data_IF_247706328729
#
_entry.id   IF_247706328729
#
_cell.length_a   1.000
_cell.length_b   1.000
_cell.length_c   1.000
_cell.angle_alpha   90.00
_cell.angle_beta   90.00
_cell.angle_gamma   90.00
#
_symmetry.space_group_name_H-M   'P 1'
#
loop_
_entity.id
_entity.type
_entity.pdbx_description
1 polymer ?
#
# COMPACT_ATOMS: atom_id res chain seq x y z
N UNK A 1 21.80 39.75 53.61
CA UNK A 1 20.91 39.39 55.26
C UNK A 1 20.21 38.31 54.63
N UNK A 2 20.30 37.26 56.04
CA UNK A 2 19.08 36.12 56.09
C UNK A 2 19.17 34.98 55.06
N UNK A 3 20.05 34.02 54.84
CA UNK A 3 19.76 32.47 55.18
C UNK A 3 18.14 32.38 55.70
N UNK A 4 17.42 31.44 55.12
CA UNK A 4 16.12 30.49 56.00
C UNK A 4 16.11 28.64 54.90
N UNK A 5 15.62 27.94 55.57
CA UNK A 5 15.89 27.08 54.23
C UNK A 5 14.35 25.91 54.22
N UNK A 6 14.75 24.79 54.04
CA UNK A 6 14.01 23.27 54.00
C UNK A 6 12.67 23.26 54.38
N UNK A 7 11.62 22.20 53.42
CA UNK A 7 11.59 20.87 54.04
C UNK A 7 11.42 19.95 52.53
N UNK A 8 11.99 18.96 52.87
CA UNK A 8 11.40 17.61 53.81
C UNK A 8 10.59 17.18 53.11
N UNK A 9 9.50 16.33 52.59
CA UNK A 9 10.29 15.05 52.60
C UNK A 9 8.69 14.12 52.47
N UNK A 10 8.88 13.35 51.43
CA UNK A 10 7.67 11.98 52.20
C UNK A 10 8.10 10.47 50.70
N UNK A 11 9.05 10.08 51.31
CA UNK A 11 9.31 8.42 51.07
C UNK A 11 8.00 7.61 51.17
N UNK A 12 7.80 6.45 50.91
CA UNK A 12 6.78 5.64 50.79
C UNK A 12 6.15 5.73 49.65
N UNK A 13 6.44 4.59 48.45
CA UNK A 13 6.40 3.28 49.21
C UNK A 13 7.48 2.75 47.53
N UNK A 14 8.49 1.95 47.61
CA UNK A 14 9.04 1.18 47.44
C UNK A 14 8.32 -0.25 47.53
N UNK A 15 7.92 -0.39 45.97
CA UNK A 15 7.85 -2.42 45.74
C UNK A 15 8.01 -3.00 44.48
N UNK A 16 9.16 -3.28 45.10
CA UNK A 16 9.82 -4.41 43.63
C UNK A 16 8.55 -5.47 43.57
N UNK A 17 8.80 -5.45 42.11
CA UNK A 17 9.04 -6.48 41.61
C UNK A 17 8.83 -6.29 39.84
N UNK A 18 10.40 -6.89 39.25
CA UNK A 18 10.74 -7.44 38.20
C UNK A 18 9.78 -8.53 37.36
N UNK A 19 8.89 -7.69 36.22
CA UNK A 19 9.06 -8.90 34.87
C UNK A 19 8.53 -8.92 34.02
N UNK A 20 9.01 -8.66 32.71
CA UNK A 20 9.15 -8.96 31.57
C UNK A 20 9.58 -8.04 30.69
N UNK A 21 11.19 -8.26 30.36
CA UNK A 21 11.85 -7.94 29.03
C UNK A 21 10.45 -8.95 27.73
N UNK A 22 10.33 -8.51 27.47
CA UNK A 22 9.58 -8.83 26.30
C UNK A 22 9.88 -8.27 24.88
N UNK A 23 11.18 -8.11 24.79
CA UNK A 23 11.10 -7.69 23.51
C UNK A 23 10.28 -7.99 22.26
N UNK A 24 9.32 -7.16 21.56
CA UNK A 24 8.55 -7.78 20.40
C UNK A 24 9.27 -7.21 19.36
N UNK A 25 10.22 -7.87 19.02
CA UNK A 25 11.03 -8.08 17.74
C UNK A 25 9.52 -7.78 16.79
N UNK A 26 9.57 -6.48 16.06
CA UNK A 26 8.48 -6.26 15.33
C UNK A 26 8.79 -6.84 13.74
N UNK A 27 8.90 -8.01 13.33
CA UNK A 27 9.23 -9.11 12.08
C UNK A 27 8.44 -8.46 11.47
N UNK A 28 9.53 -7.93 10.29
CA UNK A 28 8.26 -7.53 9.57
C UNK A 28 8.43 -8.81 8.43
N UNK A 29 6.56 -8.76 8.23
CA UNK A 29 6.28 -10.17 7.38
C UNK A 29 6.28 -10.31 6.19
N UNK A 30 7.21 -11.35 6.63
CA UNK A 30 8.07 -12.03 5.06
C UNK A 30 7.01 -12.14 3.88
N UNK A 31 7.50 -11.91 2.80
CA UNK A 31 6.33 -11.82 1.68
C UNK A 31 6.44 -12.81 1.33
N UNK A 32 4.96 -13.41 1.14
CA UNK A 32 4.78 -14.72 0.38
C UNK A 32 5.52 -15.07 -0.79
N UNK A 33 6.32 -16.10 -1.08
CA UNK A 33 7.35 -16.74 -2.34
C UNK A 33 6.19 -17.15 -3.38
N UNK A 34 5.27 -17.68 -2.80
CA UNK A 34 4.39 -18.41 -4.07
C UNK A 34 4.16 -17.30 -4.94
N UNK A 35 3.67 -16.34 -4.52
CA UNK A 35 2.60 -14.78 -4.58
C UNK A 35 3.89 -14.20 -5.70
N UNK A 36 5.05 -13.92 -5.55
CA UNK A 36 6.51 -13.49 -6.43
C UNK A 36 6.72 -14.31 -7.46
N UNK A 37 6.55 -15.49 -7.05
CA UNK A 37 6.94 -16.81 -8.16
C UNK A 37 5.72 -16.27 -9.17
N UNK A 38 4.55 -16.39 -9.04
CA UNK A 38 3.89 -15.90 -10.15
C UNK A 38 3.58 -15.11 -10.26
N UNK A 39 3.63 -13.21 -10.11
CA UNK A 39 3.87 -12.43 -10.19
C UNK A 39 5.05 -12.28 -11.37
N UNK A 40 6.22 -12.86 -11.18
CA UNK A 40 7.68 -13.02 -11.96
C UNK A 40 6.79 -13.41 -13.31
N UNK A 41 6.42 -14.58 -12.89
CA UNK A 41 6.12 -15.51 -14.57
C UNK A 41 4.94 -14.69 -15.15
N UNK A 42 4.05 -14.12 -14.73
CA UNK A 42 3.14 -14.18 -15.44
C UNK A 42 3.07 -12.23 -16.09
N UNK A 43 3.73 -10.97 -15.10
CA UNK A 43 3.94 -9.52 -15.23
C UNK A 43 4.07 -9.30 -16.91
N UNK A 44 4.97 -10.01 -17.74
CA UNK A 44 4.77 -10.02 -19.25
C UNK A 44 3.68 -10.43 -19.69
N UNK A 45 2.75 -11.61 -19.69
CA UNK A 45 1.53 -11.36 -20.16
C UNK A 45 0.11 -10.28 -19.57
N UNK A 46 0.87 -9.50 -18.38
CA UNK A 46 -0.05 -9.38 -17.85
C UNK A 46 0.09 -7.42 -18.61
N UNK A 47 1.31 -7.43 -18.32
CA UNK A 47 1.95 -6.20 -19.44
C UNK A 47 1.09 -5.94 -20.99
N UNK A 48 1.25 -7.38 -22.00
CA UNK A 48 1.01 -7.62 -22.97
C UNK A 48 -0.34 -6.94 -23.57
N UNK A 49 -1.41 -7.60 -21.83
CA UNK A 49 -2.70 -7.77 -21.95
C UNK A 49 -2.83 -6.26 -21.82
N UNK A 50 -2.53 -5.63 -21.11
CA UNK A 50 -2.59 -4.28 -21.13
C UNK A 50 -2.49 -3.40 -21.88
N UNK A 51 -1.41 -3.45 -22.75
CA UNK A 51 -0.90 -3.13 -24.12
C UNK A 51 -2.46 -3.19 -25.05
N UNK A 52 -2.84 -4.05 -24.58
CA UNK A 52 -3.61 -5.00 -25.99
C UNK A 52 -5.38 -4.36 -25.76
N UNK A 53 -5.77 -4.46 -24.58
CA UNK A 53 -7.09 -4.36 -23.71
C UNK A 53 -7.24 -3.23 -23.04
N UNK A 54 -6.15 -2.31 -22.88
CA UNK A 54 -6.32 -0.91 -21.79
C UNK A 54 -6.56 -1.28 -20.48
N UNK A 55 -6.71 -2.20 -20.07
CA UNK A 55 -6.82 -2.74 -18.86
C UNK A 55 -5.64 -2.81 -17.46
N UNK A 56 -5.42 -2.20 -16.44
CA UNK A 56 -3.85 -1.92 -15.83
C UNK A 56 -3.65 -3.48 -15.53
N UNK A 57 -2.14 -4.23 -15.47
CA UNK A 57 -1.52 -4.66 -15.72
C UNK A 57 -1.31 -5.45 -14.02
N UNK A 58 -1.64 -4.56 -13.21
CA UNK A 58 -1.28 -4.31 -11.94
C UNK A 58 -2.65 -4.92 -11.23
N UNK A 59 -3.71 -4.80 -11.95
CA UNK A 59 -4.96 -5.50 -11.98
C UNK A 59 -4.94 -6.95 -12.51
N UNK A 60 -4.63 -7.01 -13.72
CA UNK A 60 -4.84 -8.38 -14.07
C UNK A 60 -4.05 -9.36 -13.44
N UNK A 61 -2.72 -8.88 -13.03
CA UNK A 61 -1.97 -9.67 -11.82
C UNK A 61 -2.58 -9.58 -10.50
N UNK A 62 -3.13 -8.69 -10.04
CA UNK A 62 -4.08 -9.53 -8.85
C UNK A 62 -4.98 -10.23 -8.85
N UNK A 63 -6.08 -9.89 -9.74
CA UNK A 63 -7.21 -10.86 -10.11
C UNK A 63 -6.47 -11.98 -10.37
N UNK A 64 -5.34 -12.36 -11.05
CA UNK A 64 -4.71 -13.79 -11.35
C UNK A 64 -4.67 -14.27 -10.04
N UNK A 65 -3.60 -13.74 -9.36
CA UNK A 65 -2.82 -14.03 -8.40
C UNK A 65 -3.77 -14.39 -7.20
N UNK A 66 -4.92 -13.57 -6.85
CA UNK A 66 -5.76 -13.78 -5.61
C UNK A 66 -6.73 -14.89 -6.02
N UNK A 67 -7.79 -14.56 -7.75
CA UNK A 67 -8.63 -16.37 -7.82
C UNK A 67 -7.91 -17.31 -8.04
N UNK A 68 -6.70 -17.82 -8.77
CA UNK A 68 -5.68 -18.93 -8.45
C UNK A 68 -5.45 -19.15 -7.58
N UNK A 69 -5.49 -18.39 -6.44
CA UNK A 69 -4.52 -18.99 -5.29
C UNK A 69 -3.25 -18.87 -5.16
N UNK A 70 -2.26 -17.93 -6.48
CA UNK A 70 -0.91 -17.95 -6.97
C UNK A 70 -1.11 -19.28 -8.20
N UNK A 71 -2.14 -19.46 -8.96
CA UNK A 71 -1.93 -20.88 -9.62
C UNK A 71 -1.96 -22.02 -8.86
N UNK A 72 -2.23 -22.09 -7.47
CA UNK A 72 -2.18 -23.20 -7.19
C UNK A 72 -3.41 -23.79 -6.92
N UNK A 73 -4.58 -23.03 -7.08
CA UNK A 73 -6.18 -24.01 -6.93
C UNK A 73 -6.28 -24.73 -7.97
N UNK A 74 -7.21 -25.82 -7.52
CA UNK A 74 -7.10 -26.98 -8.37
C UNK A 74 -8.09 -26.66 -10.10
N UNK A 75 -8.99 -25.39 -10.00
CA UNK A 75 -9.28 -25.22 -10.94
C UNK A 75 -8.30 -24.27 -12.23
N UNK A 76 -7.48 -23.76 -11.71
CA UNK A 76 -5.89 -23.13 -11.75
C UNK A 76 -5.30 -24.25 -12.52
N UNK A 77 -4.67 -25.35 -11.84
CA UNK A 77 -4.15 -26.33 -12.19
C UNK A 77 -4.15 -27.24 -13.61
N UNK A 78 -5.74 -28.04 -13.01
CA UNK A 78 -6.38 -28.45 -14.19
C UNK A 78 -6.66 -28.06 -15.24
N UNK A 79 -7.42 -26.64 -15.43
CA UNK A 79 -7.74 -26.09 -16.51
C UNK A 79 -6.99 -24.62 -17.07
N UNK A 80 -5.54 -24.59 -16.08
CA UNK A 80 -5.09 -22.84 -16.76
C UNK A 80 -5.90 -22.08 -16.59
N UNK A 81 -7.62 -22.06 -16.26
CA UNK A 81 -8.26 -20.97 -15.93
C UNK A 81 -7.82 -20.61 -14.61
N UNK A 82 -7.15 -19.15 -14.80
CA UNK A 82 -6.53 -18.76 -13.22
C UNK A 82 -7.34 -17.68 -12.89
N UNK A 83 -8.65 -16.86 -13.41
CA UNK A 83 -9.64 -16.16 -13.44
C UNK A 83 -11.19 -16.71 -13.12
N UNK A 84 -11.24 -17.86 -12.87
CA UNK A 84 -12.62 -18.31 -12.47
C UNK A 84 -13.66 -17.79 -13.94
N UNK A 85 -13.25 -18.10 -15.10
CA UNK A 85 -14.00 -17.57 -16.10
C UNK A 85 -15.06 -18.76 -16.68
N UNK A 86 -16.74 -18.29 -16.09
CA UNK A 86 -17.79 -19.62 -16.58
C UNK A 86 -17.35 -19.70 -17.95
N UNK A 87 -17.64 -20.73 -18.22
CA UNK A 87 -18.38 -21.01 -20.12
C UNK A 87 -19.55 -20.30 -20.35
N UNK A 88 -20.57 -19.57 -19.94
CA UNK A 88 -21.54 -18.76 -20.23
C UNK A 88 -21.89 -19.53 -21.52
N UNK A 89 -23.22 -19.20 -21.88
CA UNK A 89 -23.86 -20.06 -23.38
C UNK A 89 -23.18 -19.96 -24.75
N UNK A 90 -22.23 -18.62 -24.59
CA UNK A 90 -21.46 -18.84 -25.69
C UNK A 90 -19.60 -19.11 -26.26
N UNK A 91 -19.56 -20.30 -24.84
CA UNK A 91 -18.42 -21.00 -24.96
C UNK A 91 -18.51 -22.28 -25.37
N UNK A 92 -17.81 -22.49 -26.59
CA UNK A 92 -17.23 -23.84 -27.93
C UNK A 92 -16.11 -24.60 -27.53
N UNK A 93 -15.49 -23.69 -26.49
CA UNK A 93 -13.61 -24.25 -26.51
C UNK A 93 -13.94 -25.14 -25.17
N UNK A 94 -12.82 -25.87 -24.87
CA UNK A 94 -12.76 -27.10 -23.40
C UNK A 94 -13.33 -26.30 -22.26
N UNK A 95 -14.14 -27.43 -21.81
CA UNK A 95 -14.21 -27.08 -19.99
C UNK A 95 -14.01 -27.84 -18.96
N UNK A 96 -13.81 -27.52 -17.71
CA UNK A 96 -14.02 -28.29 -16.62
C UNK A 96 -14.76 -27.99 -15.87
N UNK A 97 -15.48 -29.37 -14.96
CA UNK A 97 -16.65 -29.17 -13.97
C UNK A 97 -15.85 -28.79 -12.63
N UNK A 98 -16.11 -27.80 -11.75
CA UNK A 98 -16.04 -27.59 -10.62
C UNK A 98 -16.78 -27.46 -9.87
N UNK A 99 -16.61 -27.25 -8.35
CA UNK A 99 -17.25 -26.95 -7.70
C UNK A 99 -17.43 -25.18 -6.90
N UNK A 100 -18.11 -24.35 -6.87
CA UNK A 100 -17.49 -23.04 -6.62
C UNK A 100 -19.31 -22.46 -5.73
N UNK A 101 -19.35 -21.85 -6.25
CA UNK A 101 -20.89 -21.03 -5.57
C UNK A 101 -22.50 -22.36 -5.77
N UNK A 102 -22.09 -22.74 -6.45
CA UNK A 102 -22.62 -24.44 -6.95
C UNK A 102 -21.58 -25.50 -6.83
N UNK A 103 -22.20 -27.11 -7.11
CA UNK A 103 -21.69 -27.88 -7.36
C UNK A 103 -21.82 -28.04 -8.58
N UNK A 104 -20.35 -28.83 -9.75
CA UNK A 104 -20.43 -29.06 -10.93
C UNK A 104 -21.04 -28.08 -11.97
N UNK A 105 -20.09 -26.83 -11.13
CA UNK A 105 -20.58 -25.50 -12.38
C UNK A 105 -19.70 -25.68 -13.59
N UNK A 106 -19.48 -24.85 -14.93
CA UNK A 106 -19.10 -25.47 -16.21
C UNK A 106 -18.00 -24.40 -16.01
N UNK A 107 -16.56 -24.22 -16.05
CA UNK A 107 -15.42 -23.38 -16.43
C UNK A 107 -14.82 -23.88 -17.70
N UNK A 108 -14.47 -22.68 -18.16
CA UNK A 108 -13.72 -22.38 -19.59
C UNK A 108 -12.32 -22.95 -19.05
N UNK A 109 -11.46 -23.75 -19.94
CA UNK A 109 -10.70 -24.31 -19.95
C UNK A 109 -9.58 -24.43 -20.71
N UNK A 110 -8.50 -24.04 -20.96
CA UNK A 110 -7.15 -23.25 -21.74
C UNK A 110 -6.15 -24.31 -21.88
N UNK A 111 -5.56 -24.19 -23.26
CA UNK A 111 -4.07 -24.93 -22.74
C UNK A 111 -3.24 -24.10 -22.09
N UNK A 112 -2.94 -23.39 -22.02
CA UNK A 112 -1.93 -22.24 -21.47
C UNK A 112 -2.60 -21.30 -20.47
N UNK A 113 -1.39 -20.90 -19.36
CA UNK A 113 -2.74 -19.48 -18.47
C UNK A 113 -2.57 -18.41 -19.23
N UNK A 114 -1.39 -18.25 -20.31
CA UNK A 114 -1.77 -16.83 -21.35
C UNK A 114 -3.23 -17.07 -22.10
N UNK A 115 -3.50 -18.19 -22.50
CA UNK A 115 -5.17 -17.65 -22.72
C UNK A 115 -6.27 -17.33 -22.13
N UNK A 116 -5.97 -17.25 -20.86
CA UNK A 116 -7.14 -17.32 -19.69
C UNK A 116 -6.67 -16.09 -19.42
N UNK A 117 -5.79 -15.56 -19.55
CA UNK A 117 -5.26 -14.39 -19.34
C UNK A 117 -6.24 -13.07 -20.32
N UNK A 118 -5.87 -13.66 -21.59
CA UNK A 118 -6.53 -13.05 -22.97
C UNK A 118 -7.80 -12.90 -22.64
N UNK A 119 -8.46 -14.33 -22.47
CA UNK A 119 -10.17 -14.37 -22.43
C UNK A 119 -10.78 -13.22 -21.16
N UNK A 120 -9.60 -13.02 -19.88
CA UNK A 120 -10.24 -12.43 -19.01
C UNK A 120 -10.08 -11.13 -19.35
N UNK A 121 -8.91 -10.94 -20.23
CA UNK A 121 -9.14 -9.40 -21.08
C UNK A 121 -10.44 -9.15 -21.70
N UNK A 122 -10.69 -9.81 -22.76
CA UNK A 122 -11.88 -9.93 -23.82
C UNK A 122 -13.21 -9.90 -22.79
N UNK A 123 -13.19 -10.45 -21.65
CA UNK A 123 -14.67 -10.39 -20.64
C UNK A 123 -14.76 -9.17 -20.03
N UNK A 124 -13.32 -8.76 -19.84
CA UNK A 124 -13.94 -7.33 -19.20
C UNK A 124 -13.96 -5.81 -20.14
N UNK A 125 -13.33 -6.44 -21.44
CA UNK A 125 -13.58 -4.95 -22.60
C UNK A 125 -14.90 -5.18 -23.31
N UNK A 126 -15.40 -6.02 -23.32
CA UNK A 126 -16.43 -6.98 -23.95
C UNK A 126 -17.96 -6.50 -23.12
N UNK A 127 -17.61 -6.47 -21.76
CA UNK A 127 -18.53 -6.51 -20.84
C UNK A 127 -19.58 -5.20 -20.49
N UNK A 128 -20.19 -4.61 -21.11
CA UNK A 128 -21.07 -3.62 -21.07
C UNK A 128 -21.35 -3.18 -19.68
N UNK A 129 -21.39 -4.19 -18.76
CA UNK A 129 -20.83 -3.56 -16.88
C UNK A 129 -20.06 -2.89 -16.84
N UNK A 130 -18.57 -3.26 -17.68
CA UNK A 130 -17.69 -3.14 -17.08
C UNK A 130 -16.84 -2.03 -18.21
N UNK A 131 -18.01 -1.45 -19.19
CA UNK A 131 -17.13 -0.37 -19.70
C UNK A 131 -16.97 1.29 -19.34
N UNK A 132 -17.54 1.56 -18.26
CA UNK A 132 -16.96 2.98 -17.45
C UNK A 132 -15.76 2.64 -16.49
N UNK A 133 -14.89 1.02 -16.65
CA UNK A 133 -14.02 1.32 -16.46
C UNK A 133 -12.92 1.78 -16.99
N UNK A 134 -13.07 1.63 -18.38
CA UNK A 134 -11.99 2.10 -19.33
C UNK A 134 -11.84 3.71 -19.52
N UNK A 135 -12.68 4.33 -18.83
CA UNK A 135 -13.00 5.81 -19.05
C UNK A 135 -11.76 6.49 -17.74
N UNK A 136 -11.48 5.75 -16.92
CA UNK A 136 -10.77 5.43 -15.55
C UNK A 136 -9.01 5.56 -16.32
N UNK A 137 -8.34 6.63 -15.91
CA UNK A 137 -6.69 6.38 -15.68
C UNK A 137 -6.31 5.47 -16.10
N UNK A 138 -5.75 4.55 -16.94
CA UNK A 138 -4.84 3.21 -16.80
C UNK A 138 -3.87 3.30 -15.55
N UNK A 139 -3.52 4.24 -15.03
CA UNK A 139 -2.61 3.82 -13.78
C UNK A 139 -3.70 4.51 -12.45
N UNK A 140 -5.49 4.31 -12.51
CA UNK A 140 -5.53 4.34 -11.38
C UNK A 140 -6.52 2.82 -11.02
N UNK A 141 -5.71 2.14 -10.56
CA UNK A 141 -6.15 0.66 -10.08
C UNK A 141 -6.77 0.97 -9.09
N UNK A 142 -6.49 1.78 -8.05
CA UNK A 142 -7.49 1.95 -7.20
C UNK A 142 -9.19 2.25 -7.74
N UNK A 143 -9.61 3.55 -8.31
CA UNK A 143 -10.32 3.23 -9.25
C UNK A 143 -11.28 1.89 -10.11
N UNK A 144 -9.95 1.08 -10.37
CA UNK A 144 -10.52 0.03 -11.27
C UNK A 144 -10.97 -1.05 -10.29
N UNK A 145 -9.93 -0.90 -9.05
CA UNK A 145 -10.65 -2.32 -7.88
C UNK A 145 -11.97 -1.58 -7.63
N UNK A 146 -11.81 -0.41 -7.19
CA UNK A 146 -13.58 -0.55 -6.70
C UNK A 146 -14.49 -0.60 -7.70
N UNK A 147 -14.48 -0.24 -9.25
CA UNK A 147 -15.17 -0.34 -10.11
C UNK A 147 -15.26 -1.58 -10.85
N UNK A 148 -14.88 -2.99 -10.30
CA UNK A 148 -14.62 -4.20 -10.63
C UNK A 148 -15.75 -4.67 -9.79
N UNK A 149 -15.62 -4.32 -8.52
CA UNK A 149 -16.99 -4.12 -7.38
C UNK A 149 -17.88 -3.92 -7.37
N UNK A 150 -17.84 -2.66 -7.48
CA UNK A 150 -19.42 -1.84 -8.17
C UNK A 150 -19.70 -2.62 -9.65
N UNK A 151 -19.12 -2.94 -10.65
CA UNK A 151 -19.96 -3.74 -11.66
C UNK A 151 -20.25 -5.31 -11.34
N UNK A 152 -20.36 -5.68 -10.34
CA UNK A 152 -20.59 -7.09 -9.64
C UNK A 152 -19.37 -8.42 -10.49
N UNK A 153 -18.21 -7.66 -10.20
CA UNK A 153 -17.41 -8.88 -10.45
C UNK A 153 -16.87 -10.31 -9.64
N UNK A 154 -16.85 -9.59 -8.32
CA UNK A 154 -17.01 -10.45 -7.23
C UNK A 154 -17.88 -10.55 -6.43
N UNK A 155 -19.05 -11.75 -5.56
CA UNK A 155 -19.88 -10.75 -4.48
C UNK A 155 -19.09 -10.20 -3.01
N UNK A 156 -17.67 -10.77 -3.08
CA UNK A 156 -16.59 -10.43 -1.39
C UNK A 156 -17.12 -8.85 -1.05
N UNK A 157 -17.79 -8.85 -0.50
CA UNK A 157 -17.52 -7.07 0.07
C UNK A 157 -15.94 -6.16 0.29
N UNK A 158 -14.82 -7.23 0.55
CA UNK A 158 -13.60 -6.58 0.65
C UNK A 158 -12.90 -6.58 -0.79
N UNK A 159 -13.68 -7.49 -1.86
CA UNK A 159 -12.77 -7.85 -3.37
C UNK A 159 -11.75 -6.42 -3.87
N UNK A 160 -12.55 -5.56 -3.60
CA UNK A 160 -11.62 -4.11 -4.01
C UNK A 160 -10.28 -3.85 -2.91
N UNK A 161 -10.87 -3.99 -1.81
CA UNK A 161 -9.42 -3.64 -1.13
C UNK A 161 -8.58 -4.81 -1.32
N UNK A 162 -9.01 -6.26 -1.22
CA UNK A 162 -7.95 -7.27 -1.35
C UNK A 162 -6.81 -6.84 -2.88
N UNK A 163 -7.35 -6.71 -4.05
CA UNK A 163 -6.68 -5.83 -4.75
C UNK A 163 -5.78 -5.06 -4.78
N UNK A 164 -6.65 -4.04 -3.92
CA UNK A 164 -5.60 -2.48 -3.78
C UNK A 164 -4.67 -3.42 -2.80
N UNK A 165 -4.45 -4.06 -1.89
CA UNK A 165 -3.87 -4.52 -0.87
C UNK A 165 -2.79 -5.51 -1.42
N UNK A 166 -3.40 -6.38 -2.46
CA UNK A 166 -1.94 -7.08 -3.17
C UNK A 166 -1.17 -6.42 -4.05
N UNK A 167 -1.71 -5.19 -4.43
CA UNK A 167 -1.27 -4.30 -6.00
C UNK A 167 -0.78 -3.52 -4.88
N UNK A 168 -0.61 -2.74 -4.16
CA UNK A 168 0.56 -2.36 -2.89
C UNK A 168 1.52 -2.84 -2.00
N UNK A 169 1.15 -3.92 -1.13
CA UNK A 169 2.00 -5.00 -0.91
C UNK A 169 2.83 -5.54 -2.05
N UNK A 170 3.10 -5.60 -3.16
CA UNK A 170 3.52 -6.31 -4.18
C UNK A 170 4.23 -5.58 -5.15
N UNK A 171 4.13 -4.04 -4.89
CA UNK A 171 4.47 -2.48 -5.85
C UNK A 171 3.75 -3.10 -7.39
N UNK A 172 3.04 -3.39 -8.00
CA UNK A 172 2.30 -3.62 -8.86
C UNK A 172 1.51 -3.32 -10.11
N UNK A 173 1.73 -1.94 -9.66
CA UNK A 173 1.37 -0.69 -10.17
C UNK A 173 2.22 0.01 -10.92
N UNK A 174 3.84 -0.83 -10.27
CA UNK A 174 4.99 -0.19 -11.85
C UNK A 174 4.93 -0.90 -13.08
N UNK A 175 3.94 -1.82 -12.83
CA UNK A 175 3.56 -2.39 -14.62
C UNK A 175 2.68 -1.66 -15.28
N UNK A 176 1.95 -0.67 -14.48
CA UNK A 176 0.67 0.20 -15.17
C UNK A 176 1.77 1.35 -16.14
N UNK A 177 3.15 1.74 -16.24
CA UNK A 177 3.57 2.68 -16.58
C UNK A 177 4.36 2.01 -18.10
N UNK A 178 4.43 3.12 -18.77
CA UNK A 178 5.10 3.01 -20.22
C UNK A 178 6.52 2.13 -20.10
N UNK A 179 7.34 2.80 -19.08
CA UNK A 179 8.57 2.50 -18.60
C UNK A 179 9.03 1.01 -18.19
N UNK A 180 7.61 0.35 -17.29
CA UNK A 180 7.62 -0.67 -15.99
C UNK A 180 8.39 -1.65 -16.16
N UNK A 181 8.83 -2.09 -17.48
CA UNK A 181 9.92 -2.97 -17.57
C UNK A 181 11.44 -2.70 -17.56
N UNK A 182 11.72 -1.71 -17.60
CA UNK A 182 13.10 -1.03 -17.97
C UNK A 182 13.28 -0.65 -16.28
N UNK A 183 12.09 0.11 -15.56
CA UNK A 183 12.19 0.19 -14.65
C UNK A 183 12.57 -0.66 -13.62
N UNK A 184 11.78 -2.21 -13.63
CA UNK A 184 11.31 -3.25 -12.79
C UNK A 184 13.24 -4.12 -13.06
N UNK A 185 13.87 -3.66 -14.20
CA UNK A 185 15.51 -4.03 -13.81
C UNK A 185 16.14 -3.62 -13.79
N UNK A 186 16.35 -2.17 -13.43
CA UNK A 186 17.08 -0.81 -12.77
C UNK A 186 17.11 -0.90 -11.90
N UNK A 187 16.27 -1.53 -11.14
CA UNK A 187 15.73 -1.23 -9.44
C UNK A 187 15.17 -2.65 -8.92
N UNK A 188 15.84 -3.18 -8.46
CA UNK A 188 15.73 -4.79 -8.22
C UNK A 188 15.51 -5.04 -6.38
N UNK A 189 15.53 -3.83 -6.01
CA UNK A 189 14.94 -3.81 -4.75
C UNK A 189 14.32 -2.11 -4.47
N UNK A 190 13.41 -1.80 -4.57
CA UNK A 190 12.64 -0.45 -4.48
C UNK A 190 12.09 -0.74 -3.04
N UNK A 191 11.88 0.76 -2.34
CA UNK A 191 11.50 0.96 -1.39
C UNK A 191 10.40 0.67 -0.87
N UNK A 192 9.79 0.19 -0.26
CA UNK A 192 8.78 -0.49 0.28
C UNK A 192 7.49 0.84 0.84
N UNK A 193 6.43 1.11 0.06
CA UNK A 193 5.71 2.62 0.32
C UNK A 193 4.82 1.91 1.34
N UNK A 194 4.06 3.12 2.38
CA UNK A 194 3.29 2.55 3.01
C UNK A 194 2.41 3.91 3.09
N UNK A 195 1.25 3.54 3.62
CA UNK A 195 0.52 4.66 3.78
C UNK A 195 0.48 5.11 5.28
N UNK A 196 0.24 6.68 5.47
CA UNK A 196 -0.78 7.38 6.21
C UNK A 196 -1.63 8.52 6.11
N UNK A 197 -2.84 8.73 6.73
CA UNK A 197 -3.47 9.64 6.69
C UNK A 197 -3.59 9.94 5.20
N UNK A 198 -4.52 8.60 4.07
CA UNK A 198 -4.35 8.68 2.65
C UNK A 198 -3.45 8.94 2.34
N UNK A 199 -1.82 9.15 2.63
CA UNK A 199 -0.66 9.44 1.95
C UNK A 199 0.49 8.61 1.43
N UNK A 200 0.71 8.68 0.96
CA UNK A 200 1.92 7.50 0.12
C UNK A 200 3.39 8.27 1.09
N UNK A 201 3.99 7.25 1.94
CA UNK A 201 5.41 7.88 2.26
C UNK A 201 6.49 5.95 2.02
N UNK A 202 7.68 6.54 2.03
CA UNK A 202 8.94 5.20 2.33
C UNK A 202 9.37 5.17 3.38
N UNK A 203 9.94 4.46 3.82
CA UNK A 203 10.97 4.08 5.20
C UNK A 203 12.59 4.69 4.76
N UNK A 204 13.38 5.51 5.39
CA UNK A 204 14.41 5.73 4.40
C UNK A 204 14.97 4.62 5.00
N UNK A 205 16.20 3.87 4.23
CA UNK A 205 17.41 3.00 4.49
C UNK A 205 18.28 4.14 4.83
N UNK A 206 19.67 2.87 5.74
CA UNK A 206 20.45 3.46 6.15
C UNK A 206 21.41 3.45 4.43
N UNK A 207 21.73 4.96 4.00
CA UNK A 207 22.33 5.44 3.36
C UNK A 207 21.51 6.05 2.18
N UNK A 208 20.59 5.98 2.53
CA UNK A 208 19.44 6.88 1.51
C UNK A 208 19.82 8.40 1.58
N UNK A 209 19.60 9.00 0.14
CA UNK A 209 19.96 10.52 0.22
C UNK A 209 18.69 10.63 -0.52
N UNK A 210 17.78 12.13 -0.88
CA UNK A 210 16.48 12.55 -1.24
C UNK A 210 17.11 12.36 -2.35
N UNK A 211 18.61 12.20 -3.27
CA UNK A 211 18.56 12.01 -4.82
C UNK A 211 18.34 10.37 -4.94
N UNK A 212 19.06 9.90 -4.04
CA UNK A 212 18.79 8.23 -5.19
C UNK A 212 17.52 8.07 -4.99
N UNK A 213 16.44 8.54 -3.86
CA UNK A 213 15.08 7.99 -3.81
C UNK A 213 14.38 8.86 -4.35
N UNK A 214 14.63 9.86 -4.60
CA UNK A 214 13.97 10.60 -5.94
C UNK A 214 14.07 10.32 -7.50
N UNK A 215 15.41 9.75 -7.70
CA UNK A 215 15.91 9.10 -8.64
C UNK A 215 14.46 8.03 -8.75
N UNK A 216 14.76 6.88 -7.58
CA UNK A 216 13.92 6.04 -7.84
C UNK A 216 12.63 6.11 -7.54
N UNK A 217 11.94 6.90 -7.44
CA UNK A 217 10.44 7.46 -6.70
C UNK A 217 9.86 8.24 -8.39
N UNK A 218 10.70 8.69 -9.05
CA UNK A 218 10.73 9.65 -10.28
C UNK A 218 10.21 11.12 -10.09
N UNK A 219 10.95 11.22 -8.71
CA UNK A 219 10.40 12.46 -8.29
C UNK A 219 11.36 13.58 -7.84
N UNK A 220 11.67 14.82 -8.07
CA UNK A 220 12.68 15.87 -7.41
C UNK A 220 12.85 15.56 -6.01
N UNK A 221 14.43 15.02 -5.97
CA UNK A 221 14.78 15.36 -4.82
C UNK A 221 14.59 16.88 -3.62
N UNK A 222 14.57 18.04 -4.59
CA UNK A 222 13.95 19.25 -3.84
C UNK A 222 12.52 18.47 -3.43
N UNK A 223 11.31 18.52 -4.73
CA UNK A 223 10.46 18.13 -4.07
C UNK A 223 10.21 17.35 -2.80
N UNK A 224 10.38 16.27 -2.64
CA UNK A 224 10.59 15.42 -1.60
C UNK A 224 11.30 16.13 -0.05
N UNK A 225 12.10 16.60 -0.11
CA UNK A 225 12.57 17.59 0.52
C UNK A 225 11.16 18.60 1.09
N UNK A 226 10.92 19.01 0.41
CA UNK A 226 9.99 19.80 0.38
C UNK A 226 8.42 19.30 0.88
N UNK A 227 8.05 18.55 0.69
CA UNK A 227 7.03 17.25 1.27
C UNK A 227 7.26 16.79 2.93
N UNK A 228 8.55 16.98 2.71
CA UNK A 228 8.85 16.55 4.59
C UNK A 228 9.31 17.89 5.18
N UNK A 229 9.21 19.19 4.69
CA UNK A 229 9.55 20.08 5.55
C UNK A 229 10.46 19.65 5.84
N UNK A 230 11.66 19.64 5.52
CA UNK A 230 12.99 19.16 5.57
C UNK A 230 14.25 20.13 4.99
N UNK A 231 15.27 21.41 5.88
CA UNK A 231 15.86 21.54 5.23
C UNK A 231 16.76 21.38 4.36
N UNK A 232 17.80 22.58 3.48
CA UNK A 232 18.65 22.04 1.98
C UNK A 232 19.80 20.71 2.51
N UNK A 233 20.29 21.13 3.33
CA UNK A 233 21.54 20.30 4.06
C UNK A 233 21.07 18.89 4.68
N UNK A 234 19.66 19.38 4.96
CA UNK A 234 19.27 17.50 6.11
C UNK A 234 19.79 16.50 5.32
N UNK A 235 20.39 15.54 5.68
CA UNK A 235 20.69 14.10 5.73
C UNK A 235 20.20 13.03 6.50
N UNK A 236 19.08 12.33 5.46
CA UNK A 236 18.13 11.23 5.93
C UNK A 236 19.34 10.06 6.92
N UNK A 237 18.43 10.05 7.65
CA UNK A 237 18.78 9.20 8.95
C UNK A 237 17.80 7.13 8.05
N UNK A 238 18.62 6.36 8.67
CA UNK A 238 17.45 5.08 8.33
C UNK A 238 16.57 5.05 9.39
N UNK A 239 15.22 4.79 8.82
CA UNK A 239 13.90 4.85 9.54
C UNK A 239 13.33 5.72 9.46
N UNK A 240 13.68 6.98 8.83
CA UNK A 240 12.81 7.92 8.77
C UNK A 240 11.80 7.92 7.79
N UNK A 241 10.68 8.34 8.31
CA UNK A 241 9.35 8.54 7.29
C UNK A 241 9.82 9.80 6.29
N UNK A 242 9.54 9.29 4.83
CA UNK A 242 9.69 10.23 3.45
C UNK A 242 8.63 10.05 3.11
N UNK A 243 7.45 10.90 2.94
CA UNK A 243 6.21 11.65 2.21
C UNK A 243 6.22 11.63 1.06
N UNK A 244 5.84 11.38 -0.18
CA UNK A 244 6.11 10.61 -1.63
C UNK A 244 5.36 12.36 -2.18
N UNK A 245 4.10 13.05 -1.34
CA UNK A 245 3.37 14.16 -1.96
C UNK A 245 3.01 15.05 -0.30
N UNK A 246 2.80 15.91 -0.70
CA UNK A 246 2.15 17.40 0.42
C UNK A 246 1.19 16.53 1.26
N UNK A 247 1.92 16.74 2.56
CA UNK A 247 0.96 16.33 3.65
C UNK A 247 0.04 16.75 3.88
N UNK A 248 -1.37 16.24 5.03
CA UNK A 248 -2.47 17.22 4.51
C UNK A 248 -2.54 17.94 5.86
N UNK A 249 -3.60 18.95 5.85
CA UNK A 249 -3.69 20.35 6.85
C UNK A 249 -3.85 19.18 8.29
N UNK A 250 -4.78 18.43 8.24
CA UNK A 250 -5.13 17.68 8.86
C UNK A 250 -4.80 16.01 9.09
N UNK A 251 -5.50 15.31 10.30
CA UNK A 251 -5.51 14.02 10.21
C UNK A 251 -6.84 13.71 9.53
N UNK A 252 -6.78 12.31 9.49
CA UNK A 252 -8.47 11.77 9.03
C UNK A 252 -9.00 11.63 10.34
N UNK A 253 -10.31 11.24 10.21
CA UNK A 253 -11.50 11.36 11.05
C UNK A 253 -11.52 10.27 12.27
N UNK A 254 -9.97 9.50 12.38
CA UNK A 254 -10.27 8.40 13.20
C UNK A 254 -9.25 9.20 14.75
N UNK A 255 -8.38 10.16 13.87
CA UNK A 255 -7.33 10.52 14.43
C UNK A 255 -7.81 12.17 15.10
N UNK A 256 -8.75 12.31 15.81
CA UNK A 256 -9.04 13.29 16.21
C UNK A 256 -8.16 14.69 16.81
N UNK A 257 -7.43 13.61 18.33
CA UNK A 257 -6.55 14.37 19.15
C UNK A 257 -5.48 12.65 19.64
N UNK A 258 -3.93 13.65 19.80
CA UNK A 258 -3.20 12.18 20.09
C UNK A 258 -2.04 12.53 21.71
N UNK A 259 -2.05 11.44 22.20
CA UNK A 259 -1.25 12.27 23.83
C UNK A 259 0.12 12.11 23.40
N UNK A 260 0.78 12.90 23.73
CA UNK A 260 2.52 12.88 23.33
C UNK A 260 2.95 12.26 24.21
N UNK A 261 4.29 11.44 24.01
CA UNK A 261 4.59 10.32 24.23
C UNK A 261 5.75 10.62 24.23
N UNK A 262 6.94 9.63 25.35
CA UNK A 262 8.31 10.05 25.63
C UNK A 262 8.77 9.73 24.14
N UNK A 263 9.86 10.76 23.63
CA UNK A 263 10.45 10.56 22.17
C UNK A 263 10.01 11.75 21.50
N UNK A 264 8.40 11.51 21.63
CA UNK A 264 7.65 12.84 20.61
C UNK A 264 8.53 14.28 20.00
N UNK A 265 8.28 14.69 19.07
CA UNK A 265 8.50 16.15 18.86
C UNK A 265 6.81 16.76 18.30
N UNK A 266 6.50 17.46 17.71
CA UNK A 266 6.31 17.98 16.80
C UNK A 266 5.61 17.55 15.01
N UNK A 267 7.32 17.40 14.74
CA UNK A 267 7.66 17.00 13.89
C UNK A 267 7.79 15.33 13.78
N UNK A 268 7.86 14.62 14.61
CA UNK A 268 7.95 13.30 14.28
C UNK A 268 6.16 12.77 14.70
N UNK A 269 5.36 13.57 15.40
CA UNK A 269 3.82 13.81 15.25
C UNK A 269 3.67 14.15 14.07
N UNK A 270 3.94 14.78 13.47
CA UNK A 270 3.63 15.86 12.03
C UNK A 270 3.62 14.12 10.99
N UNK A 271 4.93 14.07 11.42
CA UNK A 271 5.33 12.70 10.06
C UNK A 271 4.57 11.12 10.36
N UNK A 272 4.33 10.57 11.88
CA UNK A 272 3.35 9.87 11.70
C UNK A 272 2.06 9.97 11.49
N UNK A 273 1.47 10.78 11.52
CA UNK A 273 -0.03 11.58 10.89
C UNK A 273 -0.32 12.10 9.90
N UNK A 274 0.74 12.25 8.85
CA UNK A 274 0.74 12.94 7.56
C UNK A 274 0.30 14.55 7.48
N UNK A 275 0.60 15.12 8.89
CA UNK A 275 -0.19 16.57 9.02
C UNK A 275 1.48 17.57 8.81
N UNK A 276 0.93 18.97 7.81
CA UNK A 276 1.79 19.59 7.47
C UNK A 276 2.57 20.26 8.99
N UNK A 277 3.21 20.05 9.44
CA UNK A 277 3.72 20.70 11.05
C UNK A 277 3.30 22.10 11.22
N UNK A 278 3.56 22.99 10.14
CA UNK A 278 2.88 24.51 10.59
C UNK A 278 0.90 24.45 10.91
N UNK A 279 0.37 23.24 10.16
CA UNK A 279 -0.42 23.01 10.58
C UNK A 279 -0.95 22.45 12.34
N UNK A 280 -0.15 21.55 12.11
CA UNK A 280 -0.08 21.14 13.42
C UNK A 280 0.02 22.08 14.48
N UNK A 281 0.94 23.01 14.57
CA UNK A 281 1.04 24.43 15.17
C UNK A 281 0.04 24.94 15.64
N UNK A 282 -0.39 25.11 14.70
CA UNK A 282 -1.16 26.23 14.51
C UNK A 282 -2.89 25.68 14.75
N UNK A 283 -3.22 24.74 14.89
CA UNK A 283 -3.99 23.60 15.23
C UNK A 283 -4.10 23.88 17.07
N UNK A 284 -2.93 23.77 17.59
CA UNK A 284 -2.70 23.62 18.81
C UNK A 284 -2.19 24.82 19.49
N UNK A 285 -2.04 26.03 18.35
CA UNK A 285 -1.36 27.48 19.34
C UNK A 285 -0.49 27.16 19.83
N UNK A 286 0.39 26.66 19.17
CA UNK A 286 1.75 27.06 19.21
C UNK A 286 2.47 27.63 18.38
N UNK A 287 3.60 27.64 19.02
CA UNK A 287 5.16 28.72 17.97
C UNK A 287 6.05 27.82 17.50
N UNK A 288 6.59 27.00 16.75
CA UNK A 288 7.67 26.55 16.30
C UNK A 288 8.81 26.97 17.13
N UNK A 289 8.87 27.86 18.08
CA UNK A 289 10.05 28.44 19.28
C UNK A 289 9.72 27.92 20.40
N UNK A 290 8.47 27.25 20.22
CA UNK A 290 7.85 27.30 21.55
C UNK A 290 8.57 26.01 22.29
N UNK A 291 8.83 25.38 23.38
CA UNK A 291 8.70 24.69 24.25
C UNK A 291 8.41 23.03 23.34
N UNK A 292 8.89 21.92 23.33
CA UNK A 292 8.53 21.21 23.06
C UNK A 292 7.16 20.30 23.16
N UNK A 293 6.03 19.84 23.12
CA UNK A 293 5.15 19.18 23.93
C UNK A 293 5.94 18.14 24.93
N UNK A 294 5.37 18.57 26.17
CA UNK A 294 5.32 17.53 26.93
C UNK A 294 4.96 16.36 27.36
N UNK A 295 5.28 15.21 27.51
CA UNK A 295 5.21 14.05 27.76
C UNK A 295 3.19 13.86 28.32
N UNK A 296 2.15 13.22 28.04
CA UNK A 296 0.70 13.50 28.52
C UNK A 296 0.08 14.84 27.88
N UNK A 297 0.76 15.26 26.89
CA UNK A 297 -0.02 16.56 26.40
C UNK A 297 -0.90 16.17 25.45
N UNK A 298 -2.31 16.62 25.09
CA UNK A 298 -3.14 16.10 24.41
C UNK A 298 -3.26 17.08 23.19
N UNK A 299 -2.76 17.39 22.08
CA UNK A 299 -2.74 17.36 20.95
C UNK A 299 -3.56 17.60 19.97
N UNK A 300 -4.07 18.28 19.07
CA UNK A 300 -5.50 18.00 18.44
C UNK A 300 -4.76 17.78 17.21
N UNK A 301 -5.37 16.83 16.26
CA UNK A 301 -4.89 16.54 14.85
C UNK A 301 -5.66 17.22 13.93
N UNK A 302 -6.98 17.38 14.06
CA UNK A 302 -7.77 17.35 13.21
C UNK A 302 -8.72 18.84 13.79
#
# INVERSE_FOLDING_TARGET
MKMKPMRRLNIHSILLALCLLSGMTLGAQTRNRAYEEYIEKYREVAIEEMKRYHIPASITLAQGLLESGAGRSELARKSNNHFGIKCGSTWEGRTVRHNDDAPRECFRAYRHARESYRDHSKFLSTGARYAFLFRLKITDYKGWARGLKKAGYATDSRYAQRLIDIIELYDLDKYDRKDGLKWAKENPNPHQPYLANELVYVIARKGDTFKSLGKELDISHRKLRKYNELPKDYELKGGEIIYIEEKKKRADKDHIVYVVRSGDSMYSISQKFGIRLKNLYKMNRMNPESPAPKVGDILRLR
#
